data_IF_240455292601
#
_entry.id   IF_240455292601
#
_cell.length_a   1.000
_cell.length_b   1.000
_cell.length_c   1.000
_cell.angle_alpha   90.00
_cell.angle_beta   90.00
_cell.angle_gamma   90.00
#
_symmetry.space_group_name_H-M   'P 1'
#
loop_
_entity.id
_entity.type
_entity.pdbx_description
1 polymer ?
#
# COMPACT_ATOMS: atom_id res chain seq x y z
N UNK A 1 -10.38 0.68 -15.88
CA UNK A 1 -10.83 1.11 -14.76
C UNK A 1 -9.50 1.54 -14.29
N UNK A 2 -9.54 2.07 -12.91
CA UNK A 2 -8.43 2.99 -12.08
C UNK A 2 -7.51 2.44 -11.16
N UNK A 3 -6.52 1.06 -12.11
CA UNK A 3 -5.81 0.22 -10.91
C UNK A 3 -4.82 1.37 -10.64
N UNK A 4 -3.87 0.50 -9.78
CA UNK A 4 -2.68 1.12 -9.54
C UNK A 4 -1.15 0.32 -10.30
N UNK A 5 -0.29 1.38 -10.59
CA UNK A 5 0.55 1.35 -11.31
C UNK A 5 2.31 1.17 -10.14
N UNK A 6 2.63 -0.16 -10.11
CA UNK A 6 3.77 -0.27 -9.23
C UNK A 6 5.14 -0.59 -9.63
N UNK A 7 5.85 -0.06 -9.43
CA UNK A 7 7.57 -1.00 -10.17
C UNK A 7 7.96 -2.53 -9.69
N UNK A 8 7.84 -3.10 -10.40
CA UNK A 8 7.89 -4.51 -10.91
C UNK A 8 8.64 -5.25 -9.80
N UNK A 9 10.03 -4.98 -9.90
CA UNK A 9 11.68 -5.35 -9.60
C UNK A 9 11.02 -5.00 -7.80
N UNK A 10 10.60 -3.72 -7.40
CA UNK A 10 10.66 -3.47 -6.17
C UNK A 10 9.68 -4.10 -5.24
N UNK A 11 8.50 -4.30 -6.06
CA UNK A 11 7.53 -4.94 -5.58
C UNK A 11 7.90 -6.89 -5.16
N UNK A 12 8.44 -7.43 -6.25
CA UNK A 12 9.42 -9.20 -6.42
C UNK A 12 9.97 -8.90 -5.11
N UNK A 13 10.84 -7.59 -4.93
CA UNK A 13 12.11 -7.70 -4.19
C UNK A 13 11.15 -7.77 -2.24
N UNK A 14 10.12 -7.32 -2.31
CA UNK A 14 9.45 -6.68 -0.90
C UNK A 14 8.60 -8.45 -0.67
N UNK A 15 8.15 -9.09 -2.18
CA UNK A 15 7.67 -10.26 -1.75
C UNK A 15 8.70 -11.74 -1.92
N UNK A 16 10.18 -11.16 -1.45
CA UNK A 16 10.92 -12.10 -1.43
C UNK A 16 11.01 -13.40 -2.28
N UNK A 17 10.84 -12.98 -3.83
CA UNK A 17 10.60 -13.84 -4.93
C UNK A 17 10.21 -12.70 -6.39
N UNK A 18 11.24 -13.46 -7.31
CA UNK A 18 10.98 -13.36 -8.85
C UNK A 18 10.23 -13.80 -9.16
N UNK A 19 9.24 -13.40 -9.80
CA UNK A 19 8.04 -14.16 -10.42
C UNK A 19 7.80 -14.06 -12.39
N UNK A 20 7.47 -14.99 -12.71
CA UNK A 20 7.51 -14.47 -13.89
C UNK A 20 5.77 -14.06 -14.28
N UNK A 21 5.47 -13.68 -15.54
CA UNK A 21 4.16 -12.60 -15.48
C UNK A 21 3.07 -13.73 -15.26
N UNK A 22 3.17 -14.95 -15.50
CA UNK A 22 2.23 -16.05 -14.91
C UNK A 22 2.09 -16.15 -14.11
N UNK A 23 3.15 -16.73 -12.77
CA UNK A 23 2.91 -16.90 -12.16
C UNK A 23 2.77 -15.37 -10.84
N UNK A 24 2.84 -14.37 -11.30
CA UNK A 24 2.53 -13.33 -10.83
C UNK A 24 0.59 -13.12 -10.98
N UNK A 25 0.47 -13.61 -11.86
CA UNK A 25 -0.95 -13.42 -12.27
C UNK A 25 -2.30 -14.57 -11.58
N UNK A 26 -1.05 -15.85 -11.44
CA UNK A 26 -2.22 -16.71 -10.69
C UNK A 26 -2.64 -16.34 -9.48
N UNK A 27 -1.37 -15.67 -8.56
CA UNK A 27 -0.94 -15.19 -7.31
C UNK A 27 -2.14 -13.94 -7.19
N UNK A 28 -2.09 -13.50 -7.77
CA UNK A 28 -3.04 -11.80 -8.27
C UNK A 28 -4.79 -12.71 -8.43
N UNK A 29 -4.99 -13.45 -9.60
CA UNK A 29 -5.98 -14.64 -9.36
C UNK A 29 -5.71 -15.21 -8.00
N UNK A 30 -5.40 -16.12 -6.93
CA UNK A 30 -5.67 -16.65 -6.03
C UNK A 30 -6.13 -15.82 -5.28
N UNK A 31 -5.73 -14.21 -4.79
CA UNK A 31 -6.42 -13.68 -3.87
C UNK A 31 -7.33 -12.80 -4.42
N UNK A 32 -7.78 -13.01 -5.29
CA UNK A 32 -9.06 -12.19 -6.05
C UNK A 32 -8.61 -10.39 -6.43
N UNK A 33 -7.32 -9.93 -6.77
CA UNK A 33 -7.13 -9.11 -7.78
C UNK A 33 -6.89 -9.94 -8.98
N UNK A 34 -6.70 -8.71 -10.12
CA UNK A 34 -6.20 -8.76 -11.70
C UNK A 34 -5.13 -7.69 -12.01
N UNK A 35 -4.46 -8.80 -12.77
CA UNK A 35 -2.74 -7.83 -13.51
C UNK A 35 -3.41 -7.71 -14.93
N UNK A 36 -3.56 -6.33 -14.82
CA UNK A 36 -3.89 -5.37 -16.08
C UNK A 36 -2.65 -6.05 -17.14
N UNK A 37 -2.14 -5.29 -16.52
CA UNK A 37 -0.80 -5.14 -17.35
C UNK A 37 1.03 -5.70 -16.79
N UNK A 38 1.48 -5.53 -17.08
CA UNK A 38 3.19 -6.03 -17.44
C UNK A 38 3.55 -5.12 -18.40
N UNK A 39 4.54 -4.20 -17.96
CA UNK A 39 5.46 -3.53 -18.95
C UNK A 39 6.70 -4.34 -19.62
N UNK A 40 6.94 -4.91 -18.86
CA UNK A 40 8.71 -5.93 -18.58
C UNK A 40 8.94 -5.57 -20.38
N UNK A 41 8.02 -6.32 -21.43
CA UNK A 41 8.68 -6.46 -22.45
C UNK A 41 8.00 -5.07 -23.52
N UNK A 42 7.66 -4.09 -22.96
CA UNK A 42 7.47 -2.64 -23.78
C UNK A 42 8.37 -1.87 -23.89
N UNK A 43 8.60 -1.18 -25.27
CA UNK A 43 9.71 -0.23 -25.24
C UNK A 43 9.33 0.50 -23.95
N UNK A 44 10.43 1.16 -22.87
CA UNK A 44 9.67 1.82 -21.92
C UNK A 44 11.19 3.65 -21.76
N UNK A 45 9.96 4.10 -21.70
CA UNK A 45 11.39 5.92 -22.36
C UNK A 45 11.93 5.96 -21.54
N UNK A 46 13.15 6.72 -21.68
CA UNK A 46 14.50 6.80 -21.78
C UNK A 46 14.44 8.09 -20.58
N UNK A 47 14.66 8.20 -18.91
CA UNK A 47 14.19 9.88 -18.70
C UNK A 47 15.66 9.68 -17.61
N UNK A 48 16.39 11.07 -18.40
CA UNK A 48 17.73 11.35 -17.44
C UNK A 48 18.67 10.31 -17.56
N UNK A 49 18.65 10.08 -19.30
CA UNK A 49 19.47 8.66 -19.51
C UNK A 49 19.61 7.04 -18.95
N UNK A 50 17.98 7.01 -18.18
CA UNK A 50 17.68 5.68 -17.08
C UNK A 50 16.51 5.44 -17.87
N UNK A 51 16.57 4.26 -18.54
CA UNK A 51 15.01 3.14 -18.38
C UNK A 51 14.29 3.24 -17.71
N UNK A 52 13.00 3.78 -18.08
CA UNK A 52 11.99 3.69 -16.73
C UNK A 52 11.69 2.39 -15.96
N UNK A 53 11.64 1.74 -14.97
CA UNK A 53 11.62 0.47 -14.57
C UNK A 53 10.56 -0.24 -14.82
N UNK A 54 10.55 -1.10 -14.86
CA UNK A 54 8.84 -1.93 -15.69
C UNK A 54 7.92 -1.65 -13.97
N UNK A 55 6.42 -1.96 -14.73
CA UNK A 55 5.26 -1.46 -13.90
C UNK A 55 4.23 -3.32 -14.28
N UNK A 56 3.92 -3.05 -13.12
CA UNK A 56 2.88 -4.16 -13.17
C UNK A 56 1.33 -3.19 -12.22
N UNK A 57 0.64 -3.16 -13.67
CA UNK A 57 -0.79 -2.80 -13.34
C UNK A 57 -1.86 -3.53 -13.06
N UNK A 58 -2.29 -3.34 -11.72
CA UNK A 58 -3.16 -4.17 -11.04
C UNK A 58 -4.39 -3.55 -10.71
N UNK A 59 -5.55 -3.91 -10.81
CA UNK A 59 -7.03 -3.78 -11.03
C UNK A 59 -7.36 -4.19 -9.38
N UNK A 60 -7.76 -3.07 -8.73
CA UNK A 60 -8.23 -3.53 -6.76
C UNK A 60 -9.98 -2.99 -7.22
N UNK A 61 -10.41 -3.93 -6.91
CA UNK A 61 -11.64 -4.01 -6.33
C UNK A 61 -12.32 -2.70 -5.30
N UNK A 62 -13.51 -1.78 -6.08
CA UNK A 62 -13.36 -0.61 -5.49
C UNK A 62 -13.44 -0.40 -3.52
N UNK A 63 -13.84 -1.88 -3.22
CA UNK A 63 -14.09 -2.33 -2.04
C UNK A 63 -13.04 -2.78 -1.00
N UNK A 64 -11.80 -2.31 -1.81
CA UNK A 64 -10.57 -2.80 -0.87
C UNK A 64 -9.07 -1.75 -1.22
N UNK A 65 -9.44 -0.74 -0.55
CA UNK A 65 -8.64 0.50 -0.20
C UNK A 65 -7.35 0.61 0.84
N UNK A 66 -6.99 -0.32 0.96
CA UNK A 66 -5.74 -0.65 2.08
C UNK A 66 -4.59 -0.81 0.65
N UNK A 67 -5.23 -1.70 -0.62
CA UNK A 67 -4.30 -2.21 -1.84
C UNK A 67 -4.14 -0.89 -2.85
N UNK A 68 -4.46 0.11 -2.71
CA UNK A 68 -4.05 1.28 -3.20
C UNK A 68 -3.04 2.13 -3.39
N UNK A 69 -1.69 1.44 -2.81
CA UNK A 69 -0.68 2.07 -2.09
C UNK A 69 0.29 0.49 -2.46
N UNK A 70 1.41 0.93 -2.96
CA UNK A 70 2.58 -0.03 -2.75
C UNK A 70 2.53 -1.32 -1.54
N UNK A 71 2.64 -0.28 -0.43
CA UNK A 71 2.92 -1.16 0.92
C UNK A 71 2.05 -2.02 1.41
N UNK A 72 0.69 -1.18 1.07
CA UNK A 72 -0.31 -2.12 1.36
C UNK A 72 -0.62 -3.74 0.23
N UNK A 73 -0.38 -3.56 -1.04
CA UNK A 73 -0.15 -4.36 -1.85
C UNK A 73 0.84 -5.81 -1.49
N UNK A 74 2.09 -5.11 -1.03
CA UNK A 74 3.37 -6.04 -0.39
C UNK A 74 2.72 -6.14 0.95
N UNK A 75 2.07 -6.08 1.61
CA UNK A 75 1.58 -6.24 2.97
C UNK A 75 0.90 -7.69 2.58
N UNK A 76 -0.33 -7.17 2.13
CA UNK A 76 -1.65 -8.12 1.77
C UNK A 76 -1.18 -9.78 1.20
N UNK A 77 -0.21 -9.30 0.22
CA UNK A 77 0.40 -10.29 -0.40
C UNK A 77 1.06 -11.85 0.12
N UNK A 78 2.00 -11.09 1.02
CA UNK A 78 2.75 -11.13 2.37
C UNK A 78 2.08 -12.46 3.02
N UNK A 79 1.19 -11.58 3.72
CA UNK A 79 -0.24 -12.12 4.79
C UNK A 79 -0.33 -13.48 3.76
N UNK A 80 -1.04 -13.06 2.75
CA UNK A 80 -1.77 -14.33 2.12
C UNK A 80 -0.67 -15.27 2.06
N UNK A 81 0.35 -15.49 1.42
CA UNK A 81 1.39 -16.50 0.98
C UNK A 81 1.25 -16.88 2.28
N UNK A 82 1.46 -16.40 3.93
CA UNK A 82 1.91 -16.92 5.23
C UNK A 82 3.54 -16.29 4.94
N UNK A 83 3.56 -15.08 4.41
CA UNK A 83 5.13 -15.22 4.83
C UNK A 83 5.55 -14.10 5.53
N UNK A 84 4.21 -13.23 5.75
CA UNK A 84 4.35 -12.45 7.16
C UNK A 84 3.10 -12.63 7.87
N UNK A 85 3.08 -12.41 9.68
CA UNK A 85 1.70 -12.26 9.83
C UNK A 85 0.95 -10.71 9.94
N UNK A 86 -0.17 -11.00 10.60
CA UNK A 86 -0.71 -9.43 10.44
C UNK A 86 -0.47 -8.60 11.24
N UNK A 87 -0.25 -7.85 10.97
CA UNK A 87 0.72 -6.96 11.75
C UNK A 87 -0.84 -5.99 13.03
N UNK A 88 -0.14 -5.74 14.28
CA UNK A 88 -1.29 -5.81 15.22
C UNK A 88 -0.82 -4.08 15.67
N UNK A 89 -1.98 -3.26 15.10
CA UNK A 89 -2.50 -1.81 15.63
C UNK A 89 -2.38 -1.71 16.67
N UNK A 90 -1.68 -0.81 17.35
CA UNK A 90 -2.18 -0.25 18.83
C UNK A 90 -2.20 1.24 18.63
N UNK A 91 -3.33 1.84 19.37
CA UNK A 91 -3.70 3.17 19.88
C UNK A 91 -2.33 4.22 20.93
N UNK A 92 -1.72 4.77 20.22
CA UNK A 92 -0.81 5.08 21.72
C UNK A 92 -1.79 6.19 22.25
N UNK A 93 -2.39 6.40 23.15
CA UNK A 93 -3.06 7.06 24.09
C UNK A 93 -2.41 8.03 24.63
N UNK A 94 -1.20 9.08 23.98
CA UNK A 94 0.07 9.86 24.38
C UNK A 94 -1.27 11.11 25.00
N UNK A 95 -0.70 11.71 26.32
CA UNK A 95 -0.96 12.55 26.34
C UNK A 95 -2.34 13.28 27.47
N UNK A 96 -2.95 13.33 28.44
CA UNK A 96 -4.37 13.45 29.04
C UNK A 96 -4.59 14.73 28.25
N UNK A 97 -6.28 15.10 27.36
CA UNK A 97 -6.34 16.50 26.78
C UNK A 97 -6.54 17.34 27.72
N UNK A 98 -5.83 18.88 27.93
CA UNK A 98 -5.49 19.89 28.74
C UNK A 98 -6.83 20.12 29.14
N UNK A 99 -7.23 19.70 30.35
CA UNK A 99 -8.40 20.54 30.70
C UNK A 99 -7.71 21.84 30.84
N UNK A 100 -9.01 23.01 30.06
CA UNK A 100 -8.74 24.42 30.53
C UNK A 100 -9.68 24.28 31.70
N UNK A 101 -8.71 24.68 32.42
CA UNK A 101 -9.21 25.55 33.99
C UNK A 101 -9.86 27.20 33.86
N UNK A 102 -11.23 27.09 33.48
CA UNK A 102 -12.00 28.56 33.59
C UNK A 102 -12.04 28.65 35.07
N UNK A 103 -10.78 29.93 35.16
CA UNK A 103 -10.87 30.88 36.05
C UNK A 103 -12.20 31.03 36.58
N UNK A 104 -12.60 30.50 37.85
CA UNK A 104 -13.84 31.56 38.31
C UNK A 104 -13.80 32.96 38.00
N UNK A 105 -14.41 33.91 37.42
CA UNK A 105 -14.43 35.42 37.03
C UNK A 105 -15.00 35.50 38.65
N UNK A 106 -14.41 36.37 39.40
CA UNK A 106 -14.56 37.01 40.58
C UNK A 106 -15.56 37.88 40.06
N UNK A 107 -16.91 38.55 41.01
CA UNK A 107 -17.96 39.31 41.42
C UNK A 107 -17.12 40.00 41.84
N UNK A 108 -16.60 40.97 42.28
CA UNK A 108 -17.10 42.27 42.98
C UNK A 108 -18.03 43.71 43.34
N UNK A 109 -19.63 43.24 43.75
CA UNK A 109 -20.09 44.13 43.98
C UNK A 109 -19.78 44.84 45.54
N UNK A 110 -19.66 45.75 45.62
CA UNK A 110 -19.26 46.61 46.86
C UNK A 110 -19.39 47.97 46.70
#
# INVERSE_FOLDING_TARGET
>A
MDGIAVDKAALFEALGQDYTTEEFDELCFDFGIELDEDTSSNDRPVVNGKQEPAQLKIEIPANRYVMLCFEGISLMLNIFRGKQDAPQYVVYAGFPRRRTIRTPHGTSGG
#
